data_IF_670979985617
#
_entry.id   IF_670979985617
#
_cell.length_a   1.000
_cell.length_b   1.000
_cell.length_c   1.000
_cell.angle_alpha   90.00
_cell.angle_beta   90.00
_cell.angle_gamma   90.00
#
_symmetry.space_group_name_H-M   'P 1'
#
loop_
_entity.id
_entity.type
_entity.pdbx_description
1 polymer ?
#
# COMPACT_ATOMS: atom_id res chain seq x y z
N UNK A 1 -17.08 13.67 -13.29
CA UNK A 1 -16.81 12.34 -11.78
C UNK A 1 -15.37 12.38 -11.62
N UNK A 2 -14.69 12.85 -10.51
CA UNK A 2 -13.00 13.12 -10.18
C UNK A 2 -13.15 11.49 -9.36
N UNK A 3 -11.83 11.55 -9.51
CA UNK A 3 -11.04 9.93 -9.00
C UNK A 3 -11.25 10.45 -7.23
N UNK A 4 -11.98 9.44 -6.29
CA UNK A 4 -11.39 10.26 -5.03
C UNK A 4 -10.21 9.29 -4.86
N UNK A 5 -9.31 9.86 -4.43
CA UNK A 5 -7.89 9.90 -4.42
C UNK A 5 -7.95 9.29 -3.00
N UNK A 6 -8.68 9.59 -2.02
CA UNK A 6 -8.28 8.75 -0.76
C UNK A 6 -8.39 7.65 -0.82
N UNK A 7 -9.58 6.66 -1.93
CA UNK A 7 -10.01 5.75 -2.03
C UNK A 7 -8.94 4.72 -2.92
N UNK A 8 -7.71 5.15 -3.60
CA UNK A 8 -7.21 4.68 -4.42
C UNK A 8 -5.97 3.64 -3.78
N UNK A 9 -5.93 2.51 -3.75
CA UNK A 9 -4.81 1.70 -3.58
C UNK A 9 -3.32 2.78 -3.87
N UNK A 10 -2.62 3.05 -3.18
CA UNK A 10 -0.67 3.65 -3.80
C UNK A 10 -0.21 2.96 -3.54
N UNK A 11 -0.02 2.38 -2.51
CA UNK A 11 1.12 1.32 -1.29
C UNK A 11 0.13 0.38 -1.36
N UNK A 12 1.14 -1.22 -1.29
CA UNK A 12 1.00 -2.40 -0.34
C UNK A 12 2.07 -2.49 0.27
N UNK A 13 1.87 -2.55 1.66
CA UNK A 13 2.73 -3.07 2.89
C UNK A 13 2.27 -4.46 2.83
N UNK A 14 3.77 -5.13 3.22
CA UNK A 14 3.91 -6.42 3.20
C UNK A 14 4.57 -6.59 4.77
N UNK A 15 3.87 -7.05 5.00
CA UNK A 15 4.47 -7.95 6.67
C UNK A 15 4.69 -9.27 6.57
N UNK A 16 5.93 -9.74 6.68
CA UNK A 16 6.23 -11.10 6.32
C UNK A 16 5.36 -12.26 7.20
N UNK A 17 4.51 -12.93 6.89
CA UNK A 17 3.61 -13.93 7.30
C UNK A 17 2.46 -13.06 8.11
N UNK A 18 2.03 -11.54 7.75
CA UNK A 18 0.69 -11.21 8.20
C UNK A 18 0.12 -11.00 6.92
N UNK A 19 -1.19 -10.29 7.65
CA UNK A 19 -2.24 -9.37 6.68
C UNK A 19 -1.24 -8.11 6.28
N UNK A 20 -1.57 -8.26 5.13
CA UNK A 20 -0.85 -6.81 3.45
C UNK A 20 -1.82 -5.87 4.76
N UNK A 21 -1.16 -4.42 4.59
CA UNK A 21 -2.43 -3.06 4.21
C UNK A 21 -2.30 -2.45 2.89
N UNK A 22 -3.20 -2.03 2.68
CA UNK A 22 -3.59 -0.98 1.39
C UNK A 22 -3.52 -0.10 1.92
N UNK A 23 -2.81 1.18 1.53
CA UNK A 23 -2.49 2.44 2.02
C UNK A 23 -3.23 3.44 0.85
N UNK A 24 -3.42 4.51 0.83
CA UNK A 24 -3.78 6.06 0.00
C UNK A 24 -2.10 6.63 -0.32
N UNK A 25 -2.34 7.36 -1.08
CA UNK A 25 -1.24 8.70 -1.23
C UNK A 25 -0.58 9.33 -0.17
N UNK A 26 -1.79 9.03 0.87
CA UNK A 26 -1.66 10.27 2.02
C UNK A 26 -0.84 9.28 3.02
N UNK A 27 -0.40 7.58 2.54
CA UNK A 27 0.10 6.93 3.75
C UNK A 27 -1.24 6.73 4.64
N UNK A 28 -2.26 6.57 4.73
CA UNK A 28 -3.21 6.38 5.38
C UNK A 28 -3.89 4.91 4.76
N UNK A 29 -3.91 4.21 5.83
CA UNK A 29 -4.88 2.37 5.97
C UNK A 29 -6.05 2.63 5.48
N UNK A 30 -6.50 1.99 3.88
CA UNK A 30 -7.54 2.20 3.36
C UNK A 30 -8.49 0.93 3.55
N UNK A 31 -7.43 0.02 3.35
CA UNK A 31 -7.93 -1.68 3.66
C UNK A 31 -6.72 -2.32 4.71
N UNK A 32 -7.10 -3.14 5.64
CA UNK A 32 -6.39 -3.86 6.21
C UNK A 32 -5.95 -5.47 5.58
N UNK A 33 -6.41 -5.88 4.55
CA UNK A 33 -6.25 -6.60 3.23
C UNK A 33 -6.47 -5.99 1.90
N UNK A 34 -5.45 -7.05 1.24
CA UNK A 34 -5.34 -6.80 0.07
C UNK A 34 -6.02 -7.66 -1.08
N UNK A 35 -7.05 -7.37 -1.84
CA UNK A 35 -7.31 -8.52 -3.06
C UNK A 35 -6.05 -9.27 -3.42
N UNK A 36 -6.78 -10.62 -3.71
CA UNK A 36 -5.43 -11.46 -4.51
C UNK A 36 -4.89 -10.62 -6.02
N UNK A 37 -5.68 -10.13 -6.64
CA UNK A 37 -5.96 -9.18 -7.49
C UNK A 37 -4.88 -8.03 -7.37
N UNK A 38 -5.19 -7.61 -6.43
CA UNK A 38 -4.55 -6.33 -6.23
C UNK A 38 -2.66 -6.54 -5.56
N UNK A 39 -2.68 -7.73 -4.93
CA UNK A 39 -1.25 -8.29 -4.56
C UNK A 39 -1.01 -9.13 -6.12
N UNK A 40 -1.25 -9.62 -6.62
CA UNK A 40 -0.72 -10.14 -7.60
C UNK A 40 -0.80 -9.02 -8.72
N UNK A 41 -1.42 -7.89 -9.01
CA UNK A 41 -0.61 -6.53 -9.55
C UNK A 41 0.11 -6.34 -8.99
N UNK A 42 0.13 -5.90 -7.73
CA UNK A 42 1.37 -5.27 -6.93
C UNK A 42 2.62 -6.20 -7.11
N UNK A 43 2.93 -7.25 -7.61
CA UNK A 43 3.92 -8.24 -7.24
C UNK A 43 4.74 -8.25 -9.22
N UNK A 44 4.02 -7.62 -9.86
CA UNK A 44 4.08 -7.38 -11.52
C UNK A 44 4.70 -6.47 -11.97
N UNK A 45 3.89 -5.30 -11.04
CA UNK A 45 3.77 -3.86 -11.89
C UNK A 45 4.77 -2.82 -10.24
N UNK A 46 4.65 -3.21 -9.57
CA UNK A 46 4.74 -2.62 -8.42
C UNK A 46 6.85 -3.22 -8.05
N UNK A 47 7.46 -2.43 -7.79
CA UNK A 47 8.96 -2.70 -6.67
C UNK A 47 9.14 -2.62 -5.49
N UNK A 48 9.17 -4.32 -5.42
CA UNK A 48 9.21 -4.09 -3.69
C UNK A 48 10.54 -3.33 -3.30
N UNK A 49 9.99 -2.96 -2.23
CA UNK A 49 10.96 -1.94 -1.12
C UNK A 49 11.09 -2.33 0.28
N UNK A 50 12.09 -1.31 0.61
CA UNK A 50 12.47 -1.28 2.29
C UNK A 50 11.55 -0.07 2.32
N UNK A 51 10.87 -0.50 3.86
CA UNK A 51 10.03 0.53 4.96
C UNK A 51 11.10 0.86 5.70
N UNK A 52 11.63 2.38 5.71
CA UNK A 52 12.18 3.13 7.02
C UNK A 52 11.76 4.20 7.26
N UNK A 53 12.27 5.36 7.94
CA UNK A 53 12.21 7.10 8.42
C UNK A 53 10.65 7.22 9.05
N UNK A 54 10.76 8.53 9.36
CA UNK A 54 9.54 8.63 10.58
C UNK A 54 8.14 8.72 9.64
N UNK A 55 7.23 8.32 8.57
CA UNK A 55 6.26 8.42 8.27
C UNK A 55 6.03 6.40 8.84
N UNK A 56 7.22 6.09 8.69
CA UNK A 56 6.73 4.20 8.82
C UNK A 56 6.55 4.07 10.63
N UNK A 57 7.73 4.92 11.02
CA UNK A 57 7.52 5.09 12.77
C UNK A 57 5.87 5.13 13.27
N UNK A 58 5.04 6.16 12.29
CA UNK A 58 3.97 6.89 12.42
C UNK A 58 3.03 5.62 12.19
N UNK A 59 2.85 5.10 11.07
CA UNK A 59 2.13 3.98 10.63
C UNK A 59 2.29 2.80 11.83
N UNK A 60 3.61 2.52 12.20
CA UNK A 60 3.77 1.51 12.83
C UNK A 60 3.51 1.47 14.15
N UNK A 61 3.67 2.58 14.85
CA UNK A 61 3.04 3.17 15.92
C UNK A 61 1.14 2.71 15.74
N UNK A 62 0.57 3.75 15.15
CA UNK A 62 -0.70 3.55 14.55
C UNK A 62 -1.30 2.26 14.16
N UNK A 63 -0.86 1.36 14.02
CA UNK A 63 -1.13 -0.21 13.64
C UNK A 63 -0.59 -1.03 14.94
N UNK A 64 0.15 -0.34 15.93
CA UNK A 64 0.61 -1.47 16.99
C UNK A 64 1.70 -2.40 16.69
N UNK A 65 2.39 -2.09 15.88
CA UNK A 65 3.30 -3.07 14.95
C UNK A 65 4.24 -3.73 16.00
N UNK A 66 4.86 -4.84 16.13
CA UNK A 66 5.86 -5.27 16.90
C UNK A 66 7.32 -5.44 16.46
N UNK A 67 8.14 -4.72 16.93
CA UNK A 67 9.49 -4.97 16.53
C UNK A 67 10.17 -5.77 15.23
N UNK A 68 9.48 -6.92 15.40
CA UNK A 68 9.70 -7.81 14.65
C UNK A 68 9.16 -7.59 12.89
N UNK A 69 8.07 -7.22 13.28
CA UNK A 69 7.12 -6.86 11.98
C UNK A 69 7.42 -5.41 11.18
N UNK A 70 7.68 -4.62 12.26
CA UNK A 70 8.24 -3.15 11.66
C UNK A 70 10.05 -3.72 10.76
N UNK A 71 10.63 -4.71 11.26
CA UNK A 71 12.13 -5.01 10.31
C UNK A 71 11.92 -5.77 9.10
N UNK A 72 10.81 -6.65 8.90
CA UNK A 72 10.23 -7.72 7.93
C UNK A 72 9.55 -6.74 7.02
N UNK A 73 8.96 -5.34 7.49
CA UNK A 73 7.82 -4.61 6.24
C UNK A 73 8.39 -4.22 5.10
N UNK A 74 8.06 -4.55 4.16
CA UNK A 74 8.03 -4.08 2.48
C UNK A 74 6.94 -3.68 1.77
N UNK A 75 7.42 -2.79 1.13
CA UNK A 75 5.83 -2.50 0.30
C UNK A 75 6.24 -2.46 -1.17
N UNK A 76 5.02 -2.29 -2.29
CA UNK A 76 5.28 -1.89 -3.41
C UNK A 76 4.33 -0.46 -3.33
N UNK A 77 5.31 0.41 -4.51
CA UNK A 77 4.12 1.53 -4.71
C UNK A 77 3.63 0.73 -6.15
N UNK A 78 2.17 1.07 -6.03
CA UNK A 78 1.46 0.70 -7.45
C UNK A 78 0.83 2.22 -7.79
N UNK A 79 1.29 3.12 -7.83
CA UNK A 79 1.08 4.64 -8.77
C UNK A 79 2.22 5.39 -8.84
N UNK A 80 2.87 5.42 -10.04
CA UNK A 80 3.98 6.32 -10.65
C UNK A 80 3.88 7.88 -10.67
N UNK A 81 2.45 8.22 -10.99
CA UNK A 81 2.59 9.32 -10.97
C UNK A 81 2.21 9.85 -12.52
N UNK A 82 1.97 8.90 -13.47
CA UNK A 82 1.94 8.68 -14.81
C UNK A 82 0.86 7.96 -15.66
N UNK A 83 0.09 7.59 -14.42
CA UNK A 83 -1.38 7.16 -14.49
C UNK A 83 -2.45 7.85 -14.86
N UNK A 84 -3.51 7.19 -15.88
CA UNK A 84 -4.39 7.86 -16.45
C UNK A 84 -5.81 7.76 -15.43
N UNK A 85 -6.59 9.04 -14.98
CA UNK A 85 -7.42 9.18 -13.78
C UNK A 85 -8.44 7.21 -14.55
N UNK A 86 -8.23 6.53 -15.79
CA UNK A 86 -8.75 5.40 -16.27
C UNK A 86 -8.37 4.36 -15.09
N UNK A 87 -7.01 4.21 -15.27
CA UNK A 87 -6.46 3.49 -14.75
C UNK A 87 -6.23 3.24 -13.16
N UNK A 88 -6.44 4.88 -12.54
CA UNK A 88 -6.29 5.03 -10.97
C UNK A 88 -7.76 4.37 -10.50
N UNK A 89 -9.12 4.62 -11.39
CA UNK A 89 -10.77 3.87 -10.85
C UNK A 89 -10.31 2.41 -10.85
N UNK A 90 -9.24 1.53 -12.32
CA UNK A 90 -9.36 -0.03 -12.15
C UNK A 90 -8.98 -0.19 -10.92
N UNK A 91 -7.70 0.32 -10.61
CA UNK A 91 -7.26 0.29 -9.15
C UNK A 91 -7.43 0.40 -7.67
N UNK A 92 -8.41 1.29 -7.86
CA UNK A 92 -9.27 1.66 -6.75
C UNK A 92 -10.73 0.38 -6.60
N UNK A 93 -11.10 -0.14 -7.60
CA UNK A 93 -11.87 -1.35 -7.88
C UNK A 93 -11.24 -2.83 -7.71
N UNK A 94 -9.79 -3.09 -7.47
CA UNK A 94 -9.23 -4.27 -7.52
C UNK A 94 -8.93 -4.90 -5.90
#
# INVERSE_FOLDING_TARGET
MTVDQSSVPHYVVLLNGWRPYVLNVDRIVIRREASRLLLAFARSHGKLEGIDGVEWNKFSDAQDLSVPERREARFYALVMGAETKHQLRLLANL
#
